data_IF_993833964700
#
_entry.id   IF_993833964700
#
_cell.length_a   1.000
_cell.length_b   1.000
_cell.length_c   1.000
_cell.angle_alpha   90.00
_cell.angle_beta   90.00
_cell.angle_gamma   90.00
#
_symmetry.space_group_name_H-M   'P 1'
#
loop_
_entity.id
_entity.type
_entity.pdbx_description
1 polymer ?
#
# COMPACT_ATOMS: atom_id res chain seq x y z
N UNK A 1 -28.02 1.04 27.38
CA UNK A 1 -27.59 -0.04 26.83
C UNK A 1 -26.97 0.47 26.02
N UNK A 2 -26.24 0.75 25.58
CA UNK A 2 -25.04 1.41 24.53
C UNK A 2 -24.94 0.29 23.75
N UNK A 3 -25.36 -0.02 21.99
CA UNK A 3 -25.36 -0.69 21.20
C UNK A 3 -23.86 -0.21 20.41
N UNK A 4 -22.89 -1.43 20.25
CA UNK A 4 -22.15 -1.09 20.38
C UNK A 4 -21.69 -1.83 18.73
N UNK A 5 -22.26 -0.95 17.80
CA UNK A 5 -22.61 -1.23 16.31
C UNK A 5 -21.00 -1.36 15.89
N UNK A 6 -20.27 -2.38 15.90
CA UNK A 6 -18.66 -2.31 15.59
C UNK A 6 -18.37 -2.74 13.78
N UNK A 7 -19.91 -2.83 13.06
CA UNK A 7 -19.69 -3.01 12.27
C UNK A 7 -20.34 -2.03 11.20
N UNK A 8 -20.07 -1.30 11.09
CA UNK A 8 -20.54 -0.07 10.15
C UNK A 8 -19.44 0.05 8.86
N UNK A 9 -19.91 -0.38 7.82
CA UNK A 9 -19.26 0.18 6.44
C UNK A 9 -19.13 1.06 6.39
N UNK A 10 -18.17 2.15 7.20
CA UNK A 10 -17.87 3.30 7.38
C UNK A 10 -17.54 4.58 6.10
N UNK A 11 -18.23 3.92 5.07
CA UNK A 11 -17.40 4.65 3.84
C UNK A 11 -17.86 6.17 3.66
N UNK A 12 -19.02 6.45 4.87
CA UNK A 12 -19.83 7.69 4.47
C UNK A 12 -19.16 8.27 6.16
N UNK A 13 -17.44 8.45 7.04
CA UNK A 13 -17.12 9.05 7.83
C UNK A 13 -17.90 10.27 8.09
N UNK A 14 -18.17 11.30 7.04
CA UNK A 14 -18.83 12.63 7.12
C UNK A 14 -20.11 12.34 8.30
N UNK A 15 -20.89 11.30 8.06
CA UNK A 15 -22.30 10.60 9.10
C UNK A 15 -21.66 10.78 10.88
N UNK A 16 -20.92 10.96 11.19
CA UNK A 16 -20.01 10.39 12.45
C UNK A 16 -19.47 11.89 13.07
N UNK A 17 -20.18 12.48 14.10
CA UNK A 17 -20.01 13.56 15.04
C UNK A 17 -18.75 13.83 14.97
N UNK A 18 -17.69 12.69 15.41
CA UNK A 18 -16.60 13.05 15.60
C UNK A 18 -15.56 12.90 14.28
N UNK A 19 -16.09 13.05 13.45
CA UNK A 19 -15.68 13.30 11.45
C UNK A 19 -16.28 14.25 10.97
N UNK A 20 -17.37 14.79 11.35
CA UNK A 20 -18.31 16.00 11.00
C UNK A 20 -17.48 17.25 10.77
N UNK A 21 -16.73 17.79 9.90
CA UNK A 21 -16.24 18.69 9.19
C UNK A 21 -17.34 20.03 9.07
N UNK A 22 -18.91 19.65 8.81
CA UNK A 22 -19.82 20.48 8.90
C UNK A 22 -20.46 21.02 9.93
N UNK A 23 -20.06 20.70 10.91
CA UNK A 23 -20.33 20.98 12.49
C UNK A 23 -19.55 22.13 13.21
N UNK A 24 -18.89 22.95 12.15
CA UNK A 24 -18.46 24.29 12.89
C UNK A 24 -17.93 24.86 11.70
N UNK A 25 -18.70 25.19 10.80
CA UNK A 25 -18.04 25.99 9.33
C UNK A 25 -17.32 27.73 10.30
N UNK A 26 -16.95 28.32 11.65
CA UNK A 26 -15.78 28.98 11.91
C UNK A 26 -14.77 28.55 12.20
N UNK A 27 -14.42 27.30 12.37
CA UNK A 27 -12.57 26.96 12.69
C UNK A 27 -12.02 26.83 11.39
N UNK A 28 -11.02 27.51 11.19
CA UNK A 28 -10.05 27.49 10.51
C UNK A 28 -9.30 25.69 10.61
N UNK A 29 -9.49 25.16 9.95
CA UNK A 29 -8.71 23.46 10.06
C UNK A 29 -7.31 23.67 9.61
N UNK A 30 -7.25 25.08 9.22
CA UNK A 30 -5.33 24.97 8.29
C UNK A 30 -4.53 24.87 9.85
N UNK A 31 -5.32 25.56 10.88
CA UNK A 31 -4.66 26.38 11.96
C UNK A 31 -4.48 24.90 12.83
N UNK A 32 -5.10 23.79 12.74
CA UNK A 32 -5.65 22.84 13.31
C UNK A 32 -4.41 21.54 13.27
N UNK A 33 -3.65 21.10 12.41
CA UNK A 33 -2.57 20.48 11.89
C UNK A 33 -1.63 20.29 12.34
N UNK A 34 -0.94 19.74 12.99
CA UNK A 34 0.16 19.16 13.69
C UNK A 34 1.05 19.34 12.22
N UNK A 35 2.22 20.25 11.74
CA UNK A 35 3.38 19.88 10.95
C UNK A 35 4.63 18.87 11.52
N UNK A 36 4.52 17.64 10.85
CA UNK A 36 5.61 17.09 11.17
C UNK A 36 6.75 17.15 10.41
N UNK A 37 7.52 17.70 9.92
CA UNK A 37 8.34 18.02 8.79
C UNK A 37 9.54 17.07 8.55
N UNK A 38 9.66 16.41 9.92
CA UNK A 38 11.07 15.69 9.89
C UNK A 38 10.60 14.16 8.88
N UNK A 39 9.11 13.71 9.76
CA UNK A 39 8.71 12.75 9.22
C UNK A 39 8.70 12.46 8.10
N UNK A 40 8.11 13.88 7.43
CA UNK A 40 7.40 13.87 6.08
C UNK A 40 8.46 13.97 5.21
N UNK A 41 10.04 14.44 5.20
CA UNK A 41 10.92 14.74 4.67
C UNK A 41 11.46 12.79 4.45
N UNK A 42 11.72 12.60 5.42
CA UNK A 42 11.91 11.13 5.78
C UNK A 42 11.46 9.90 4.76
N UNK A 43 9.86 10.33 5.01
CA UNK A 43 9.17 9.61 3.62
C UNK A 43 9.16 10.01 2.19
N UNK A 44 9.38 11.37 1.87
CA UNK A 44 9.82 11.84 0.30
C UNK A 44 11.63 11.31 0.28
N UNK A 45 12.24 11.10 0.96
CA UNK A 45 13.96 10.50 1.01
C UNK A 45 13.66 9.15 -0.04
N UNK A 46 13.05 8.29 1.53
CA UNK A 46 12.49 7.28 1.58
C UNK A 46 11.96 6.92 -0.07
N UNK A 47 10.97 7.23 -0.58
CA UNK A 47 10.33 6.98 -1.95
C UNK A 47 11.44 7.59 -3.03
N UNK A 48 12.30 8.63 -2.83
CA UNK A 48 13.16 8.96 -4.23
C UNK A 48 14.04 7.97 -3.78
N UNK A 49 14.31 7.68 -3.40
CA UNK A 49 15.34 6.12 -3.32
C UNK A 49 14.98 5.08 -3.74
N UNK A 50 13.76 4.61 -3.15
CA UNK A 50 12.88 3.06 -3.11
C UNK A 50 12.59 2.72 -4.88
N UNK A 51 11.71 3.98 -5.27
CA UNK A 51 11.12 3.74 -6.32
C UNK A 51 11.92 3.60 -7.40
N UNK A 52 12.95 4.25 -7.87
CA UNK A 52 13.85 4.30 -9.04
C UNK A 52 14.63 2.46 -8.90
N UNK A 53 14.76 2.23 -7.45
CA UNK A 53 15.04 0.67 -7.50
C UNK A 53 14.09 -0.04 -7.55
N UNK A 54 13.04 -0.17 -7.44
CA UNK A 54 12.14 -0.76 -8.17
C UNK A 54 11.66 -0.67 -9.50
N UNK A 55 12.16 0.51 -9.93
CA UNK A 55 12.01 0.59 -11.55
C UNK A 55 12.65 -0.12 -12.53
N UNK A 56 14.37 -0.21 -11.71
CA UNK A 56 15.38 -1.05 -12.23
C UNK A 56 14.79 -2.40 -11.59
N UNK A 57 14.75 -3.40 -10.93
CA UNK A 57 14.19 -4.26 -10.49
C UNK A 57 12.70 -5.32 -11.53
N UNK A 58 11.78 -3.89 -11.93
CA UNK A 58 11.07 -4.05 -12.85
C UNK A 58 11.53 -4.40 -14.05
N UNK A 59 12.93 -3.81 -14.76
CA UNK A 59 12.82 -3.70 -16.02
C UNK A 59 13.98 -4.73 -16.33
N UNK A 60 14.89 -5.69 -15.03
CA UNK A 60 15.57 -6.77 -14.96
C UNK A 60 14.23 -8.01 -15.06
N UNK A 61 13.22 -7.54 -14.31
CA UNK A 61 12.47 -8.75 -14.32
C UNK A 61 11.47 -9.10 -15.75
N UNK A 62 11.35 -7.84 -16.49
CA UNK A 62 10.85 -7.71 -17.60
C UNK A 62 11.51 -8.35 -18.73
N UNK A 63 13.00 -8.93 -18.39
CA UNK A 63 13.44 -9.81 -19.95
C UNK A 63 13.65 -10.74 -19.34
N UNK A 64 12.94 -11.09 -17.94
CA UNK A 64 12.78 -12.78 -17.82
C UNK A 64 11.23 -13.16 -18.15
N UNK A 65 10.58 -12.69 -18.45
CA UNK A 65 8.87 -12.70 -17.93
C UNK A 65 8.69 -14.13 -18.57
N UNK A 66 9.21 -14.88 -19.49
CA UNK A 66 8.93 -16.31 -20.15
C UNK A 66 8.69 -17.15 -18.93
N UNK A 67 9.00 -17.01 -17.47
CA UNK A 67 8.51 -17.63 -16.34
C UNK A 67 7.63 -17.18 -16.33
N UNK A 68 6.52 -17.80 -15.37
CA UNK A 68 5.30 -17.83 -14.94
C UNK A 68 5.72 -17.16 -13.33
N UNK A 69 6.71 -17.27 -12.77
CA UNK A 69 6.77 -17.02 -11.59
C UNK A 69 7.09 -15.36 -12.10
N UNK A 70 7.98 -15.36 -12.69
CA UNK A 70 8.68 -13.42 -12.90
C UNK A 70 7.36 -12.67 -13.08
N UNK A 71 6.28 -13.40 -13.98
CA UNK A 71 4.99 -12.25 -13.97
C UNK A 71 4.63 -11.57 -12.80
N UNK A 72 4.45 -12.69 -11.92
CA UNK A 72 3.90 -12.41 -10.07
C UNK A 72 5.05 -11.68 -9.82
N UNK A 73 6.63 -11.94 -10.33
CA UNK A 73 7.03 -11.30 -9.14
C UNK A 73 7.17 -9.48 -9.74
N UNK A 74 6.67 -9.36 -11.33
CA UNK A 74 6.56 -8.22 -12.12
C UNK A 74 5.28 -7.54 -11.53
N UNK A 75 4.04 -8.16 -11.23
CA UNK A 75 2.75 -7.85 -10.39
C UNK A 75 3.12 -7.01 -9.30
N UNK A 76 3.89 -7.81 -8.33
CA UNK A 76 4.47 -7.53 -6.91
C UNK A 76 4.95 -6.44 -7.04
N UNK A 77 5.84 -5.76 -8.11
CA UNK A 77 6.92 -4.87 -8.16
C UNK A 77 6.53 -3.78 -8.39
N UNK A 78 5.44 -3.78 -9.22
CA UNK A 78 4.23 -2.64 -9.63
C UNK A 78 3.15 -2.48 -8.54
N UNK A 79 3.00 -3.52 -8.10
CA UNK A 79 2.26 -2.83 -6.81
C UNK A 79 2.67 -2.30 -5.50
N UNK A 80 4.14 -2.42 -5.24
CA UNK A 80 4.86 -2.13 -4.58
C UNK A 80 4.81 -0.53 -4.90
N UNK A 81 5.50 -0.09 -6.18
CA UNK A 81 5.79 1.14 -6.35
C UNK A 81 4.38 2.32 -6.51
N UNK A 82 3.24 1.32 -6.49
CA UNK A 82 2.12 2.23 -6.21
C UNK A 82 1.83 2.70 -5.00
N UNK A 83 2.34 1.53 -4.26
CA UNK A 83 2.28 1.73 -2.72
C UNK A 83 2.92 2.57 -1.96
N UNK A 84 4.50 2.81 -2.51
CA UNK A 84 5.26 3.55 -2.54
C UNK A 84 4.53 5.40 -2.43
N UNK A 85 4.17 4.83 -3.67
CA UNK A 85 3.64 6.97 -4.55
C UNK A 85 2.88 6.91 -3.46
N UNK A 86 2.08 6.29 -3.24
CA UNK A 86 0.24 7.07 -2.47
C UNK A 86 1.16 7.13 -0.91
N UNK A 87 1.67 5.89 -0.34
CA UNK A 87 2.19 6.22 1.06
C UNK A 87 3.63 7.06 1.56
N UNK A 88 4.11 6.82 0.44
CA UNK A 88 5.64 7.80 0.94
C UNK A 88 5.44 9.27 0.22
N UNK A 89 5.08 9.19 -1.00
CA UNK A 89 5.13 10.47 -1.35
C UNK A 89 4.20 11.11 -1.37
N UNK A 90 2.80 10.71 -1.39
CA UNK A 90 1.58 11.81 -1.31
C UNK A 90 1.33 11.63 0.21
N UNK A 91 1.59 10.90 0.87
CA UNK A 91 1.37 11.16 2.79
C UNK A 91 2.56 12.50 3.45
N UNK A 92 3.67 11.79 2.32
CA UNK A 92 5.19 12.62 3.15
C UNK A 92 4.96 14.12 2.79
N UNK A 93 4.02 14.34 1.72
CA UNK A 93 3.46 15.84 1.47
C UNK A 93 2.61 16.34 2.43
N UNK A 94 1.41 15.51 2.91
CA UNK A 94 0.46 15.73 3.42
C UNK A 94 1.09 15.92 5.28
N UNK A 95 2.22 15.53 5.66
CA UNK A 95 3.04 15.32 7.02
C UNK A 95 3.69 17.10 6.82
N UNK A 96 3.86 17.16 5.87
CA UNK A 96 4.95 19.01 5.81
C UNK A 96 3.95 19.89 5.61
N UNK A 97 2.72 19.83 4.74
CA UNK A 97 1.63 20.42 4.89
C UNK A 97 0.53 20.57 6.31
N UNK A 98 0.83 19.65 7.44
CA UNK A 98 0.31 19.62 8.19
C UNK A 98 -1.20 19.38 7.50
N UNK A 99 -1.49 18.57 6.83
CA UNK A 99 -2.79 18.20 6.63
C UNK A 99 -3.55 17.49 7.27
N UNK A 100 -5.31 17.84 7.82
CA UNK A 100 -6.16 16.98 8.52
C UNK A 100 -7.24 16.82 7.32
N UNK A 101 -8.04 15.93 7.92
CA UNK A 101 -8.83 15.26 7.36
C UNK A 101 -9.83 16.40 7.07
N UNK A 102 -10.25 17.21 7.53
CA UNK A 102 -11.50 18.20 7.47
C UNK A 102 -10.88 19.18 6.10
N UNK A 103 -9.66 19.41 6.22
CA UNK A 103 -9.17 19.98 4.89
C UNK A 103 -9.76 19.60 3.16
N UNK A 104 -9.17 18.42 3.38
CA UNK A 104 -10.15 17.57 1.90
C UNK A 104 -10.31 16.42 1.98
N UNK A 105 -11.62 16.26 2.32
CA UNK A 105 -11.90 14.82 3.21
C UNK A 105 -12.37 13.76 2.48
N UNK A 106 -12.62 13.77 1.05
CA UNK A 106 -12.98 13.24 -0.26
C UNK A 106 -11.46 12.77 -0.68
N UNK A 107 -10.18 14.04 -0.70
CA UNK A 107 -8.98 13.16 -0.84
C UNK A 107 -8.71 12.49 -0.26
N UNK A 108 -8.55 12.43 1.36
CA UNK A 108 -7.64 11.60 2.17
C UNK A 108 -8.42 10.38 2.44
N UNK A 109 -9.54 10.29 2.27
CA UNK A 109 -10.86 9.12 2.29
C UNK A 109 -10.24 8.19 0.89
N UNK A 110 -10.29 8.45 -0.36
CA UNK A 110 -9.58 7.99 -1.33
C UNK A 110 -8.09 7.36 -1.44
N UNK A 111 -6.94 8.57 -0.58
CA UNK A 111 -5.76 7.82 -0.57
C UNK A 111 -5.89 6.83 0.42
N UNK A 112 -6.67 6.94 1.59
CA UNK A 112 -6.63 5.83 3.12
C UNK A 112 -7.12 4.36 2.09
N UNK A 113 -8.64 4.95 0.87
CA UNK A 113 -8.40 3.32 0.51
C UNK A 113 -7.84 2.85 -0.87
N UNK A 114 -7.09 3.71 -1.19
CA UNK A 114 -5.95 3.27 -2.56
C UNK A 114 -4.41 2.34 -1.56
N UNK A 115 -4.24 3.40 -0.43
CA UNK A 115 -3.18 2.91 0.37
C UNK A 115 -3.54 1.15 0.80
N UNK A 116 -4.46 0.83 1.39
CA UNK A 116 -5.12 -0.47 1.90
C UNK A 116 -5.23 -1.29 0.61
N UNK A 117 -6.16 -1.23 -0.58
CA UNK A 117 -6.29 -1.45 -1.28
C UNK A 117 -4.50 -2.52 -1.65
N UNK A 118 -3.85 -1.52 -1.91
CA UNK A 118 -2.36 -1.90 -2.88
C UNK A 118 -1.51 -2.55 -1.73
N UNK A 119 -1.50 -2.16 -0.43
CA UNK A 119 -1.02 -3.15 0.95
C UNK A 119 -1.48 -4.56 0.75
N UNK A 120 -2.85 -4.52 0.56
CA UNK A 120 -3.39 -6.05 0.88
C UNK A 120 -3.04 -6.95 -0.97
N UNK A 121 -3.09 -6.02 -1.36
CA UNK A 121 -2.52 -6.71 -3.23
C UNK A 121 -1.51 -7.10 -3.10
N UNK A 122 -0.53 -6.26 -2.59
CA UNK A 122 0.96 -6.26 -2.46
C UNK A 122 1.37 -7.84 -1.34
N UNK A 123 0.71 -7.85 -0.61
CA UNK A 123 0.80 -8.85 0.58
C UNK A 123 -0.14 -10.30 0.04
N UNK A 124 -0.75 -10.24 -0.09
CA UNK A 124 -1.64 -11.37 -1.43
C UNK A 124 -0.87 -11.83 -2.84
N UNK A 125 0.33 -11.04 -3.38
CA UNK A 125 0.92 -11.35 -3.99
C UNK A 125 1.94 -11.90 -4.00
N UNK A 126 3.10 -11.19 -2.54
CA UNK A 126 3.86 -12.20 -1.93
C UNK A 126 3.59 -13.69 -1.46
N UNK A 127 2.23 -14.00 -1.02
CA UNK A 127 1.65 -15.45 -0.69
C UNK A 127 1.77 -16.27 -1.69
N UNK A 128 0.66 -15.48 -3.00
CA UNK A 128 0.85 -16.50 -4.23
C UNK A 128 2.61 -16.76 -4.89
N UNK A 129 3.46 -15.91 -4.66
CA UNK A 129 4.69 -15.82 -5.13
C UNK A 129 5.39 -17.48 -3.90
N UNK A 130 5.37 -17.23 -2.77
CA UNK A 130 5.84 -18.21 -1.88
C UNK A 130 5.18 -19.60 -2.38
N UNK A 131 3.96 -19.58 -2.26
CA UNK A 131 2.93 -21.03 -3.44
C UNK A 131 3.65 -21.43 -4.04
N UNK A 132 4.17 -20.61 -5.40
CA UNK A 132 4.41 -20.85 -6.56
C UNK A 132 6.01 -21.05 -6.76
N UNK A 133 7.24 -20.75 -5.48
CA UNK A 133 8.51 -21.18 -5.39
C UNK A 133 8.48 -22.65 -4.33
N UNK A 134 7.32 -23.14 -3.69
CA UNK A 134 7.15 -24.44 -2.59
C UNK A 134 6.49 -25.67 -3.95
N UNK A 135 6.09 -24.86 -4.94
CA UNK A 135 5.43 -25.87 -5.98
C UNK A 135 6.71 -26.26 -6.81
N UNK A 136 7.43 -25.57 -7.15
CA UNK A 136 8.42 -25.94 -8.06
C UNK A 136 9.69 -26.61 -7.22
N UNK A 137 9.48 -26.36 -5.69
CA UNK A 137 10.70 -26.82 -5.15
C UNK A 137 10.14 -29.10 -5.03
N UNK A 138 9.17 -29.14 -4.28
CA UNK A 138 8.23 -30.27 -4.52
C UNK A 138 8.16 -30.77 -5.78
N UNK A 139 8.25 -30.27 -7.26
CA UNK A 139 8.12 -30.92 -8.20
C UNK A 139 9.39 -31.26 -8.77
N UNK A 140 10.63 -30.50 -8.16
CA UNK A 140 12.30 -31.11 -8.00
C UNK A 140 12.39 -32.52 -7.31
N UNK A 141 11.73 -32.31 -6.05
CA UNK A 141 11.88 -33.14 -5.29
C UNK A 141 11.14 -34.83 -5.43
N UNK A 142 10.70 -34.31 -6.03
CA UNK A 142 9.61 -35.45 -6.65
C UNK A 142 9.67 -36.47 -7.98
N UNK A 143 10.76 -35.54 -8.63
CA UNK A 143 11.44 -36.17 -9.90
C UNK A 143 12.62 -36.32 -9.75
N UNK A 144 13.51 -36.19 -8.36
CA UNK A 144 14.82 -36.42 -7.76
C UNK A 144 14.44 -38.09 -7.27
N UNK A 145 12.83 -38.24 -6.59
CA UNK A 145 12.96 -39.21 -5.61
C UNK A 145 12.37 -40.49 -6.83
N UNK A 146 12.05 -40.09 -7.90
CA UNK A 146 11.35 -40.91 -8.67
C UNK A 146 12.89 -41.59 -9.86
N UNK A 147 13.66 -40.86 -9.98
CA UNK A 147 15.14 -41.55 -10.50
C UNK A 147 16.21 -42.00 -9.56
N UNK A 148 15.73 -41.65 -8.30
CA UNK A 148 16.47 -42.92 -7.10
C UNK A 148 16.29 -43.96 -6.71
N UNK A 149 15.11 -44.29 -7.84
CA UNK A 149 14.18 -45.89 -7.36
C UNK A 149 13.94 -46.59 -8.74
N UNK A 150 14.77 -46.10 -9.23
CA UNK A 150 15.13 -46.78 -11.25
C UNK A 150 16.69 -47.07 -11.12
#
# INVERSE_FOLDING_TARGET
MIEINQFRWNILMDTQEEYNCSGNSTIDWSTRGTVRPYFGVFCLIFALVTIPLYLLSAQVIWTLRRGSIYKVMFVLAVADILTLFVNSFTFGIFLIMGEVYCMHPTSHLCLAMFCQFFFMASSMTCILLAINRFGELLAIDLISSIFHVS
#
